data_IF_835059197413
#
_entry.id   IF_835059197413
#
_cell.length_a   1.000
_cell.length_b   1.000
_cell.length_c   1.000
_cell.angle_alpha   90.00
_cell.angle_beta   90.00
_cell.angle_gamma   90.00
#
_symmetry.space_group_name_H-M   'P 1'
#
loop_
_entity.id
_entity.type
_entity.pdbx_description
1 polymer ?
#
# COMPACT_ATOMS: atom_id res chain seq x y z
N UNK A 1 10.82 -4.35 -8.79
CA UNK A 1 9.98 -5.21 -9.48
C UNK A 1 9.04 -5.53 -7.87
N UNK A 2 7.99 -6.12 -8.23
CA UNK A 2 6.88 -5.96 -6.72
C UNK A 2 7.30 -7.42 -6.28
N UNK A 3 6.92 -7.86 -5.15
CA UNK A 3 7.39 -8.55 -4.20
C UNK A 3 6.12 -9.32 -3.05
N UNK A 4 6.63 -10.54 -2.98
CA UNK A 4 5.52 -11.05 -1.88
C UNK A 4 6.15 -11.81 -1.15
N UNK A 5 6.43 -11.52 0.17
CA UNK A 5 7.26 -12.39 0.89
C UNK A 5 5.97 -12.72 2.41
N UNK A 6 5.34 -13.91 2.51
CA UNK A 6 4.81 -14.63 3.22
C UNK A 6 5.56 -15.20 4.57
N UNK A 7 5.10 -14.80 5.65
CA UNK A 7 5.67 -15.72 7.06
C UNK A 7 4.97 -16.06 8.17
N UNK A 8 5.33 -16.89 9.10
CA UNK A 8 4.75 -17.21 9.97
C UNK A 8 4.67 -16.09 11.25
N UNK A 9 3.50 -15.84 11.75
CA UNK A 9 3.35 -14.80 12.62
C UNK A 9 4.49 -14.72 13.85
N UNK A 10 4.54 -15.83 14.11
CA UNK A 10 6.15 -16.26 15.16
C UNK A 10 6.71 -16.25 14.47
N UNK A 11 6.98 -15.87 13.35
CA UNK A 11 8.70 -15.84 12.82
C UNK A 11 9.11 -15.17 11.90
N UNK A 12 9.62 -14.50 12.12
CA UNK A 12 9.69 -12.69 11.70
C UNK A 12 11.00 -12.96 10.76
N UNK A 13 12.07 -14.01 11.02
CA UNK A 13 13.56 -13.90 10.30
C UNK A 13 13.45 -14.56 9.17
N UNK A 14 12.47 -15.85 8.86
CA UNK A 14 12.73 -16.37 7.38
C UNK A 14 10.96 -16.26 7.16
N UNK A 15 10.72 -16.09 5.47
CA UNK A 15 9.58 -16.42 5.38
C UNK A 15 9.41 -17.65 5.05
N UNK A 16 8.28 -18.02 5.00
CA UNK A 16 7.86 -19.49 4.37
C UNK A 16 7.53 -19.28 2.84
N UNK A 17 7.35 -18.18 2.38
CA UNK A 17 7.55 -18.41 0.82
C UNK A 17 8.02 -16.95 0.25
N UNK A 18 8.53 -16.67 -0.89
CA UNK A 18 8.81 -15.61 -1.63
C UNK A 18 8.70 -15.17 -2.75
N UNK A 19 8.06 -14.79 -3.64
CA UNK A 19 7.13 -14.71 -4.55
C UNK A 19 7.66 -13.21 -5.51
N UNK A 20 8.01 -13.26 -6.97
CA UNK A 20 8.42 -11.84 -7.42
C UNK A 20 7.47 -12.40 -8.98
N UNK A 21 6.99 -13.49 -9.47
CA UNK A 21 6.08 -13.04 -10.19
C UNK A 21 4.54 -12.89 -9.97
N UNK A 22 4.33 -11.83 -10.46
CA UNK A 22 2.91 -10.97 -10.38
C UNK A 22 2.03 -11.54 -10.22
N UNK A 23 1.54 -12.74 -11.25
CA UNK A 23 0.86 -13.93 -11.17
C UNK A 23 0.76 -14.69 -10.09
N UNK A 24 1.67 -15.58 -9.28
CA UNK A 24 1.86 -16.04 -8.34
C UNK A 24 1.75 -15.30 -7.21
N UNK A 25 1.90 -13.68 -6.69
CA UNK A 25 1.40 -13.12 -6.08
C UNK A 25 0.34 -12.50 -6.13
N UNK A 26 -0.20 -12.43 -7.26
CA UNK A 26 -2.05 -12.09 -7.13
C UNK A 26 -2.63 -13.60 -6.80
N UNK A 27 -2.43 -14.69 -6.92
CA UNK A 27 -2.91 -15.97 -7.12
C UNK A 27 -2.94 -16.16 -5.59
N UNK A 28 -1.81 -15.75 -4.78
CA UNK A 28 -1.29 -16.23 -3.54
C UNK A 28 -2.10 -15.03 -2.24
N UNK A 29 -2.44 -13.55 -3.08
CA UNK A 29 -2.72 -13.02 -2.35
C UNK A 29 -4.71 -13.43 -2.33
N UNK A 30 -5.18 -13.54 -3.48
CA UNK A 30 -6.85 -13.84 -4.02
C UNK A 30 -6.84 -14.96 -2.65
N UNK A 31 -6.01 -15.73 -2.52
CA UNK A 31 -6.57 -17.27 -1.67
C UNK A 31 -6.80 -16.83 -0.44
N UNK A 32 -6.23 -15.34 0.41
CA UNK A 32 -6.55 -14.93 1.90
C UNK A 32 -7.36 -13.44 1.27
N UNK A 33 -8.04 -13.49 0.38
CA UNK A 33 -8.97 -12.37 0.23
C UNK A 33 -8.55 -11.24 -0.70
N UNK A 34 -7.73 -10.63 -0.72
CA UNK A 34 -6.58 -9.62 -0.79
C UNK A 34 -6.48 -9.49 -2.54
N UNK A 35 -7.18 -8.26 -3.15
CA UNK A 35 -7.01 -7.95 -4.66
C UNK A 35 -5.95 -7.76 -4.55
N UNK A 36 -5.03 -8.09 -5.87
CA UNK A 36 -3.59 -8.03 -6.34
C UNK A 36 -3.54 -7.84 -8.04
N UNK A 37 -3.73 -6.53 -8.65
CA UNK A 37 -4.05 -6.41 -9.96
C UNK A 37 -2.53 -5.54 -10.52
N UNK A 38 -2.39 -5.19 -11.48
CA UNK A 38 -1.47 -5.01 -12.37
C UNK A 38 -2.30 -3.96 -13.66
N UNK A 39 -2.32 -2.86 -13.34
CA UNK A 39 -2.76 -1.42 -14.16
C UNK A 39 -1.88 -0.81 -14.89
N UNK A 40 -2.37 0.22 -16.15
CA UNK A 40 -1.21 1.07 -16.55
C UNK A 40 -0.99 1.98 -15.56
N UNK A 41 -0.12 2.83 -15.42
CA UNK A 41 0.28 4.06 -14.72
C UNK A 41 1.13 4.50 -15.93
N UNK A 42 0.95 5.19 -16.65
CA UNK A 42 1.23 5.82 -17.62
C UNK A 42 1.52 7.42 -18.04
N UNK A 43 0.73 7.96 -17.29
CA UNK A 43 0.79 9.30 -17.03
C UNK A 43 2.05 9.88 -16.03
N UNK A 44 2.58 10.87 -16.74
CA UNK A 44 3.82 11.86 -15.82
C UNK A 44 3.20 12.36 -14.76
N UNK A 45 3.08 11.87 -13.66
CA UNK A 45 2.96 11.34 -12.13
C UNK A 45 4.54 11.49 -11.21
N UNK A 46 4.82 12.29 -10.79
CA UNK A 46 5.98 12.28 -10.08
C UNK A 46 5.64 12.46 -8.38
N UNK A 47 6.67 11.25 -7.55
CA UNK A 47 6.34 12.22 -6.06
C UNK A 47 6.48 13.43 -6.15
N UNK A 48 5.51 13.65 -5.19
CA UNK A 48 5.48 15.22 -4.89
C UNK A 48 4.13 16.02 -5.80
N UNK A 49 3.52 15.30 -6.60
CA UNK A 49 2.55 15.79 -7.49
C UNK A 49 1.26 16.11 -6.27
N UNK A 50 1.01 17.46 -6.47
CA UNK A 50 -0.75 17.99 -5.85
C UNK A 50 -1.91 16.53 -5.74
N UNK A 51 -2.74 16.26 -5.07
CA UNK A 51 -3.61 15.90 -4.91
C UNK A 51 -4.85 15.85 -6.06
N UNK A 52 -4.84 16.84 -7.12
CA UNK A 52 -5.90 17.36 -7.63
C UNK A 52 -4.55 17.14 -9.27
N UNK A 53 -3.65 17.17 -9.42
CA UNK A 53 -3.20 16.79 -10.34
C UNK A 53 -3.05 15.32 -10.67
N UNK A 54 -2.67 14.73 -9.68
CA UNK A 54 -2.72 12.95 -9.51
C UNK A 54 -4.26 12.33 -9.89
N UNK A 55 -5.21 13.03 -9.45
CA UNK A 55 -6.73 12.73 -9.83
C UNK A 55 -7.07 12.91 -11.10
N UNK A 56 -6.60 14.24 -11.51
CA UNK A 56 -7.05 14.57 -12.87
C UNK A 56 -6.26 13.61 -14.05
N UNK A 57 -5.15 13.32 -13.87
CA UNK A 57 -4.21 12.58 -14.27
C UNK A 57 -4.90 10.95 -14.55
N UNK A 58 -5.38 10.61 -13.22
CA UNK A 58 -6.36 9.13 -13.10
C UNK A 58 -7.26 9.20 -13.59
N UNK A 59 -8.12 10.13 -13.78
CA UNK A 59 -9.62 10.02 -13.46
C UNK A 59 -10.39 9.61 -14.07
N UNK A 60 -10.05 8.84 -15.35
CA UNK A 60 -10.61 7.43 -15.79
C UNK A 60 -10.37 6.10 -15.14
N UNK A 61 -9.06 5.79 -14.53
CA UNK A 61 -9.53 4.48 -13.71
C UNK A 61 -9.88 4.60 -12.30
N UNK A 62 -10.23 5.60 -11.69
CA UNK A 62 -10.57 6.13 -10.64
C UNK A 62 -12.30 6.07 -10.81
N UNK A 63 -12.73 6.41 -11.54
CA UNK A 63 -13.79 6.74 -12.02
C UNK A 63 -14.59 4.77 -12.45
N UNK A 64 -13.90 4.06 -13.05
CA UNK A 64 -13.48 2.70 -12.96
C UNK A 64 -14.05 2.19 -11.88
N UNK A 65 -13.37 2.28 -11.15
CA UNK A 65 -13.47 1.89 -9.56
C UNK A 65 -14.36 2.17 -8.73
N UNK A 66 -14.77 3.34 -8.72
CA UNK A 66 -15.69 3.67 -8.34
C UNK A 66 -17.11 2.70 -8.38
N UNK A 67 -17.07 2.88 -9.88
CA UNK A 67 -18.32 2.00 -10.38
C UNK A 67 -18.50 0.71 -10.21
N UNK A 68 -17.16 0.29 -10.45
CA UNK A 68 -17.29 -1.39 -10.30
C UNK A 68 -17.39 -1.82 -8.31
N UNK A 69 -16.66 -1.41 -7.97
CA UNK A 69 -16.65 -1.45 -6.50
C UNK A 69 -17.75 -0.35 -5.20
N UNK A 70 -18.48 0.77 -5.68
CA UNK A 70 -19.08 1.50 -4.84
C UNK A 70 -18.57 2.45 -4.31
N UNK A 71 -17.00 2.84 -4.31
CA UNK A 71 -16.12 3.97 -3.82
C UNK A 71 -16.63 5.19 -4.08
N UNK A 72 -16.72 5.66 -3.09
CA UNK A 72 -17.18 7.04 -2.71
C UNK A 72 -15.98 8.11 -2.29
N UNK A 73 -15.15 7.57 -1.70
CA UNK A 73 -14.26 8.27 -1.54
C UNK A 73 -12.82 8.12 -1.74
N UNK A 74 -12.14 9.45 -2.10
CA UNK A 74 -10.63 9.24 -2.86
C UNK A 74 -9.81 10.19 -2.37
N UNK A 75 -8.41 9.49 -2.08
CA UNK A 75 -7.59 10.76 -1.39
C UNK A 75 -6.01 10.21 -2.29
N UNK A 76 -5.20 11.02 -1.85
CA UNK A 76 -4.03 10.84 -2.77
C UNK A 76 -2.55 10.78 -1.77
N UNK A 77 -1.68 9.91 -1.67
CA UNK A 77 -0.69 10.39 -0.80
C UNK A 77 0.44 10.59 -1.63
N UNK A 78 1.17 11.34 -1.85
CA UNK A 78 2.40 11.57 -2.69
C UNK A 78 3.55 12.49 -1.51
N UNK A 79 4.49 11.36 -1.94
CA UNK A 79 5.85 11.95 -0.95
C UNK A 79 6.96 11.47 -1.69
N UNK A 80 7.70 12.57 -1.56
CA UNK A 80 9.08 12.85 -1.95
C UNK A 80 9.66 12.68 -0.54
N UNK A 81 11.71 12.10 -0.60
CA UNK A 81 12.38 12.13 0.53
C UNK A 81 12.63 13.26 1.25
N UNK A 82 12.93 14.62 0.51
CA UNK A 82 12.50 15.99 1.24
C UNK A 82 11.54 16.09 2.07
N UNK A 83 10.16 15.93 1.86
CA UNK A 83 8.73 16.31 2.55
C UNK A 83 8.98 16.58 3.98
N UNK A 84 9.19 17.50 4.57
CA UNK A 84 9.75 17.75 5.82
C UNK A 84 8.66 17.21 6.96
N UNK A 85 7.34 16.90 6.60
CA UNK A 85 6.76 15.75 7.87
C UNK A 85 6.90 14.69 7.48
N UNK A 86 7.72 13.84 6.77
CA UNK A 86 7.59 12.57 6.13
C UNK A 86 7.56 11.76 7.60
N UNK A 87 8.41 11.94 8.41
CA UNK A 87 8.46 10.78 9.35
C UNK A 87 7.20 10.93 10.44
N UNK A 88 6.16 12.00 10.52
CA UNK A 88 4.68 12.03 11.11
C UNK A 88 3.72 11.21 9.77
N UNK A 89 3.99 11.15 8.68
CA UNK A 89 3.36 10.38 7.77
C UNK A 89 3.67 9.03 7.60
N UNK A 90 4.38 8.36 7.89
CA UNK A 90 5.36 7.15 8.10
C UNK A 90 4.46 6.69 9.16
N UNK A 91 4.73 7.17 10.43
CA UNK A 91 4.16 6.89 11.98
C UNK A 91 2.98 6.35 12.09
N UNK A 92 2.00 7.61 10.95
CA UNK A 92 0.83 6.93 11.23
C UNK A 92 0.22 5.62 10.44
N UNK A 93 0.82 5.29 9.69
CA UNK A 93 0.52 4.01 9.20
C UNK A 93 1.23 2.72 9.55
N UNK A 94 2.48 2.72 10.03
CA UNK A 94 3.38 1.68 10.64
C UNK A 94 3.01 0.51 11.72
N UNK A 95 2.31 1.23 12.34
CA UNK A 95 1.87 0.40 13.29
C UNK A 95 0.49 -0.32 12.93
N UNK A 96 0.05 -2.13 13.36
CA UNK A 96 -1.21 -2.66 12.75
C UNK A 96 -2.19 -1.86 13.22
N UNK A 97 -2.93 -1.62 12.47
CA UNK A 97 -4.30 -1.02 12.93
C UNK A 97 -5.53 -2.08 11.41
N UNK A 98 -7.00 -1.13 11.79
CA UNK A 98 -7.73 -2.08 10.94
C UNK A 98 -8.36 -1.01 10.67
N UNK A 99 -9.17 -1.03 9.17
CA UNK A 99 -10.44 -0.06 8.53
C UNK A 99 -11.68 -0.71 8.60
N UNK A 100 -12.92 0.10 8.81
CA UNK A 100 -13.75 -0.39 9.22
C UNK A 100 -14.52 -1.00 7.33
N UNK A 101 -14.14 -0.45 6.60
CA UNK A 101 -14.75 -0.18 5.29
C UNK A 101 -13.31 -0.88 4.13
N UNK A 102 -13.71 -1.33 3.10
CA UNK A 102 -12.79 -1.97 2.16
C UNK A 102 -11.96 -0.83 1.64
N UNK A 103 -10.80 -1.01 1.33
CA UNK A 103 -9.18 0.03 0.94
C UNK A 103 -9.01 -0.31 0.04
N UNK A 104 -8.82 0.08 -1.14
CA UNK A 104 -8.03 0.16 -2.40
C UNK A 104 -7.35 1.30 -2.60
N UNK A 105 -5.83 0.73 -2.52
CA UNK A 105 -4.60 1.88 -2.98
C UNK A 105 -4.15 1.51 -4.38
N UNK A 106 -4.06 1.90 -5.26
CA UNK A 106 -3.38 2.28 -6.43
C UNK A 106 -1.84 3.15 -6.93
N UNK A 107 -0.77 1.99 -6.91
CA UNK A 107 0.10 2.93 -6.60
C UNK A 107 0.59 3.15 -8.92
N UNK A 108 0.95 4.82 -8.32
CA UNK A 108 1.23 5.61 -10.10
C UNK A 108 2.64 6.26 -10.08
N UNK A 109 3.07 5.76 -8.79
CA UNK A 109 5.27 6.04 -9.09
C UNK A 109 5.46 5.61 -8.01
N UNK A 110 6.81 5.29 -7.78
CA UNK A 110 7.89 5.00 -6.92
C UNK A 110 7.20 3.46 -6.36
N UNK A 111 7.42 3.29 -5.24
CA UNK A 111 6.89 1.88 -4.13
C UNK A 111 6.43 2.25 -2.52
N UNK A 112 5.81 1.63 -2.25
CA UNK A 112 5.34 0.44 -0.71
C UNK A 112 5.30 0.10 -0.11
N UNK A 113 5.49 -0.67 1.09
CA UNK A 113 5.12 -1.50 1.33
C UNK A 113 4.18 -2.06 2.51
N UNK A 114 3.49 -3.01 2.21
CA UNK A 114 1.98 -3.06 2.11
C UNK A 114 2.15 -4.62 2.99
N UNK A 115 1.87 -4.60 4.60
CA UNK A 115 1.70 -5.60 4.78
C UNK A 115 0.20 -6.07 5.99
N UNK A 116 0.05 -7.42 5.99
CA UNK A 116 -1.26 -7.68 6.06
C UNK A 116 -0.67 -9.05 7.01
N UNK A 117 -1.61 -8.83 8.13
CA UNK A 117 -1.74 -9.79 8.94
C UNK A 117 -3.03 -10.76 9.10
N UNK A 118 -2.93 -11.98 8.40
CA UNK A 118 -3.91 -13.08 8.24
C UNK A 118 -4.04 -14.15 8.66
N UNK A 119 -5.11 -14.58 9.23
CA UNK A 119 -4.63 -16.24 9.38
C UNK A 119 -3.45 -16.56 9.86
N UNK A 120 -2.98 -16.07 10.99
CA UNK A 120 -1.27 -16.52 11.65
C UNK A 120 -0.53 -16.65 10.73
N UNK A 121 -0.96 -16.00 9.43
CA UNK A 121 0.66 -15.50 8.89
C UNK A 121 0.61 -13.62 8.20
N UNK A 122 2.07 -13.83 8.01
CA UNK A 122 2.25 -11.96 7.91
C UNK A 122 2.46 -11.99 6.11
N UNK A 123 1.47 -11.10 5.11
CA UNK A 123 2.24 -10.95 4.00
C UNK A 123 2.74 -9.96 3.42
N UNK A 124 4.00 -9.93 3.20
CA UNK A 124 4.86 -8.80 3.00
C UNK A 124 4.95 -7.80 1.41
N UNK A 125 3.90 -6.99 1.02
CA UNK A 125 3.86 -6.96 -0.34
C UNK A 125 4.59 -5.62 -0.47
N UNK A 126 6.00 -5.76 -1.04
CA UNK A 126 6.29 -4.61 -1.80
C UNK A 126 5.78 -4.33 -3.28
N UNK A 127 4.92 -3.37 -2.89
CA UNK A 127 3.97 -2.36 -4.27
C UNK A 127 4.92 -1.27 -4.89
N UNK A 128 4.75 -1.65 -6.41
CA UNK A 128 5.59 -0.49 -7.16
C UNK A 128 4.77 0.21 -8.14
N UNK A 129 4.54 1.12 -8.62
CA UNK A 129 4.16 1.41 -9.96
C UNK A 129 3.08 0.22 -10.57
N UNK A 130 1.86 0.58 -10.87
CA UNK A 130 1.44 -0.41 -11.65
C UNK A 130 0.16 -1.01 -10.81
N UNK A 131 1.08 -1.28 -9.28
CA UNK A 131 0.21 -2.10 -8.37
C UNK A 131 -0.73 -1.48 -8.06
N UNK A 132 -2.35 -2.78 -8.02
CA UNK A 132 -3.36 -2.02 -7.73
C UNK A 132 -3.53 -3.29 -6.26
N UNK A 133 -3.42 -2.84 -4.65
CA UNK A 133 -4.02 -3.65 -3.83
C UNK A 133 -5.01 -3.57 -2.50
N UNK A 134 -6.56 -4.43 -3.15
CA UNK A 134 -7.53 -4.07 -2.02
C UNK A 134 -7.54 -5.32 -0.85
N UNK A 135 -7.67 -4.09 0.27
CA UNK A 135 -7.88 -4.83 1.46
C UNK A 135 -8.91 -4.78 2.00
N UNK A 136 -9.44 -6.13 1.93
CA UNK A 136 -11.06 -5.83 2.71
C UNK A 136 -11.15 -5.42 4.28
N UNK A 137 -12.34 -4.95 4.70
CA UNK A 137 -12.71 -4.19 6.18
C UNK A 137 -11.93 -5.06 6.82
N UNK A 138 -11.97 -4.85 8.06
CA UNK A 138 -11.36 -5.40 9.36
C UNK A 138 -10.01 -6.02 8.94
N UNK A 139 -9.55 -6.27 8.04
CA UNK A 139 -8.04 -7.03 7.91
C UNK A 139 -6.94 -6.19 8.33
N UNK A 140 -6.56 -6.56 9.52
CA UNK A 140 -5.05 -6.41 10.38
C UNK A 140 -4.12 -6.00 9.23
N UNK A 141 -3.32 -4.50 9.45
CA UNK A 141 -2.34 -4.32 8.06
C UNK A 141 -1.52 -3.48 8.67
N UNK A 142 -0.68 -2.92 8.23
CA UNK A 142 0.31 -1.75 8.24
C UNK A 142 1.01 -1.36 6.56
N UNK A 143 1.18 -0.04 6.84
CA UNK A 143 1.99 0.48 5.19
C UNK A 143 3.26 1.09 6.45
N UNK A 144 4.24 0.70 5.56
CA UNK A 144 5.85 1.43 5.62
C UNK A 144 6.12 2.39 3.95
N UNK A 145 6.57 3.38 4.11
CA UNK A 145 6.70 3.72 2.74
C UNK A 145 8.37 4.00 3.05
N UNK A 146 9.23 3.52 3.81
CA UNK A 146 10.53 3.95 4.15
C UNK A 146 11.03 4.76 4.72
N UNK A 147 11.95 5.42 5.53
CA UNK A 147 12.73 6.41 5.96
C UNK A 147 12.74 7.60 4.98
N UNK A 148 13.18 7.45 3.61
CA UNK A 148 12.95 8.29 2.79
C UNK A 148 11.55 7.85 1.54
N UNK A 149 10.52 8.24 2.03
CA UNK A 149 9.57 8.03 0.74
C UNK A 149 9.60 8.76 -0.42
N UNK A 150 9.26 7.54 -1.00
CA UNK A 150 9.43 7.88 -2.63
C UNK A 150 8.36 7.15 -3.66
N UNK A 151 7.00 7.52 -3.51
CA UNK A 151 5.74 7.50 -3.95
C UNK A 151 4.72 8.20 -4.44
N UNK A 152 3.95 7.69 -5.29
CA UNK A 152 2.27 8.32 -5.47
C UNK A 152 1.46 7.14 -4.80
N UNK A 153 0.65 7.19 -4.85
CA UNK A 153 -0.31 5.99 -4.16
C UNK A 153 -1.79 6.96 -4.00
N UNK A 154 -3.05 6.41 -5.09
CA UNK A 154 -4.42 6.75 -4.95
C UNK A 154 -5.22 6.01 -3.90
N UNK A 155 -5.85 6.50 -2.96
CA UNK A 155 -6.84 5.44 -1.96
C UNK A 155 -8.27 5.74 -2.29
N UNK A 156 -8.99 4.93 -2.43
CA UNK A 156 -10.21 5.24 -2.30
C UNK A 156 -11.00 4.06 -1.32
N UNK A 157 -12.12 4.31 -0.37
CA UNK A 157 -12.43 3.73 0.37
C UNK A 157 -14.35 3.67 0.11
N UNK A 158 -14.97 2.66 0.25
CA UNK A 158 -16.74 3.01 0.51
C UNK A 158 -17.57 4.44 0.77
N UNK A 159 -16.55 5.05 2.32
CA UNK A 159 -16.69 6.08 2.51
C UNK A 159 -15.64 6.88 3.34
N UNK A 160 -16.26 8.00 3.88
CA UNK A 160 -14.96 8.69 4.23
C UNK A 160 -14.55 8.20 5.59
N UNK A 161 -15.36 7.50 6.50
CA UNK A 161 -15.18 7.01 7.54
C UNK A 161 -13.54 5.57 7.65
N UNK A 162 -13.64 4.80 6.14
CA UNK A 162 -12.35 4.06 5.71
C UNK A 162 -11.25 4.84 5.84
N UNK A 163 -11.06 5.97 6.47
CA UNK A 163 -10.24 6.73 6.62
C UNK A 163 -9.58 6.92 7.56
N UNK A 164 -10.51 6.52 8.59
CA UNK A 164 -9.96 6.45 9.96
C UNK A 164 -9.36 5.18 10.54
N UNK A 165 -8.18 4.96 11.08
CA UNK A 165 -7.55 4.17 11.11
C UNK A 165 -7.82 3.48 12.85
N UNK A 166 -8.25 2.04 12.72
CA UNK A 166 -8.39 1.13 14.80
C UNK A 166 -7.11 0.57 14.88
N UNK A 167 -6.11 1.39 15.32
CA UNK A 167 -5.20 0.64 16.04
C UNK A 167 -5.74 -0.72 16.66
N UNK A 168 -4.85 -1.92 16.43
CA UNK A 168 -4.97 -2.74 17.39
C UNK A 168 -4.51 -2.92 18.48
N UNK A 169 -3.45 -2.03 19.13
CA UNK A 169 -2.63 -2.36 19.98
C UNK A 169 -1.35 -3.01 19.95
N UNK A 170 -1.38 -4.39 19.25
CA UNK A 170 -0.54 -5.17 18.91
C UNK A 170 0.82 -4.64 18.28
N UNK A 171 2.06 -4.95 19.11
CA UNK A 171 3.61 -4.48 18.59
C UNK A 171 3.80 -5.49 17.54
N UNK A 172 3.25 -6.26 16.88
CA UNK A 172 3.58 -7.36 15.57
C UNK A 172 4.26 -6.50 14.57
N UNK A 173 3.94 -5.07 14.08
CA UNK A 173 4.26 -4.81 12.54
C UNK A 173 5.78 -4.29 13.14
N UNK A 174 6.11 -4.05 14.92
CA UNK A 174 7.25 -3.63 14.92
C UNK A 174 8.65 -4.89 14.54
N UNK A 175 8.36 -6.07 14.86
CA UNK A 175 8.41 -7.10 14.66
C UNK A 175 9.10 -7.71 13.51
N UNK A 176 8.89 -7.17 12.50
CA UNK A 176 8.39 -7.91 10.70
C UNK A 176 9.59 -7.14 9.97
N UNK A 177 10.20 -7.00 9.28
CA UNK A 177 11.18 -6.48 8.39
C UNK A 177 10.25 -4.78 7.74
N UNK A 178 11.41 -3.54 8.35
CA UNK A 178 10.87 -2.32 7.28
C UNK A 178 11.46 -2.47 5.83
N UNK A 179 10.82 -1.41 5.04
CA UNK A 179 11.12 -0.90 3.71
C UNK A 179 12.17 -0.71 3.92
N UNK A 180 13.04 -0.96 2.47
CA UNK A 180 14.19 -0.43 2.06
C UNK A 180 13.88 0.95 1.22
N UNK A 181 15.10 2.37 1.67
CA UNK A 181 14.10 3.28 0.83
C UNK A 181 14.44 2.75 -1.11
N UNK A 182 13.33 3.96 -2.06
CA UNK A 182 13.16 2.99 -3.18
C UNK A 182 14.44 3.81 -3.93
N UNK A 183 15.43 3.15 -4.89
CA UNK A 183 16.71 3.52 -5.76
C UNK A 183 16.74 4.77 -6.00
N UNK A 184 15.52 5.03 -6.38
CA UNK A 184 14.95 6.34 -6.90
C UNK A 184 14.73 7.37 -5.78
N UNK A 185 14.82 7.35 -4.38
CA UNK A 185 15.03 8.57 -3.68
C UNK A 185 16.04 9.11 -3.66
N UNK A 186 17.29 8.22 -3.63
CA UNK A 186 18.60 8.84 -3.37
C UNK A 186 18.58 9.90 -4.14
N UNK A 187 18.00 9.95 -5.66
CA UNK A 187 18.31 10.90 -6.61
C UNK A 187 16.68 11.78 -6.94
N UNK A 188 16.28 12.41 -5.15
CA UNK A 188 14.86 12.68 -5.33
C UNK A 188 14.54 14.11 -4.64
N UNK A 189 16.20 14.31 -4.02
CA UNK A 189 16.20 15.68 -3.28
C UNK A 189 16.76 16.65 -3.66
#
# INVERSE_FOLDING_TARGET
MSRLRIYDDANHDTPVAVLEDHAAIADALGKVGVRFEQWEANQPIQPGASQDEVIAAYRSDIDRLMQENGYQAVDVISLKPDHPDRAAFRSKFLNEHTHSEDEVRFFVAGAGQFTLHINGQVYEVLCEKGDLIGVPDGTPHWFDMSVSPYFVAIRLFTNTEGWVAKFTGEDIAERFPRMDPHPSAANAS
#
